data_IF_759594158359
#
_entry.id   IF_759594158359
#
_cell.length_a   1.000
_cell.length_b   1.000
_cell.length_c   1.000
_cell.angle_alpha   90.00
_cell.angle_beta   90.00
_cell.angle_gamma   90.00
#
_symmetry.space_group_name_H-M   'P 1'
#
loop_
_entity.id
_entity.type
_entity.pdbx_description
1 polymer ?
#
# COMPACT_ATOMS: atom_id res chain seq x y z
N UNK A 1 -6.84 -3.49 8.13
CA UNK A 1 -6.74 -2.65 6.74
C UNK A 1 -8.03 -3.22 5.66
N UNK A 2 -8.98 -1.89 5.54
CA UNK A 2 -9.67 -2.76 3.80
C UNK A 2 -9.29 -1.28 3.15
N UNK A 3 -9.02 -2.21 1.51
CA UNK A 3 -8.95 -1.61 0.11
C UNK A 3 -10.23 -1.15 -0.34
N UNK A 4 -10.42 -0.22 -0.71
CA UNK A 4 -11.69 -0.06 -1.66
C UNK A 4 -11.57 -0.27 -2.91
N UNK A 5 -12.78 -0.60 -3.66
CA UNK A 5 -13.02 -0.41 -5.11
C UNK A 5 -12.24 0.29 -5.75
N UNK A 6 -11.48 1.56 -5.10
CA UNK A 6 -11.16 2.89 -5.73
C UNK A 6 -9.72 2.84 -5.40
N UNK A 7 -9.07 1.64 -4.53
CA UNK A 7 -7.74 1.40 -4.23
C UNK A 7 -7.85 2.43 -3.25
N UNK A 8 -8.64 2.60 -2.66
CA UNK A 8 -8.08 3.88 -1.14
C UNK A 8 -7.77 3.18 0.11
N UNK A 9 -7.59 3.63 0.97
CA UNK A 9 -7.42 2.93 2.43
C UNK A 9 -7.04 3.98 3.38
N UNK A 10 -6.95 3.37 4.38
CA UNK A 10 -6.40 4.62 6.01
C UNK A 10 -5.90 3.32 6.61
N UNK A 11 -4.93 4.55 6.58
CA UNK A 11 -3.15 3.67 7.55
C UNK A 11 -3.05 4.56 8.80
N UNK A 12 -2.49 3.98 9.45
CA UNK A 12 -1.98 5.33 10.74
C UNK A 12 -2.66 6.25 11.03
N UNK A 13 -4.19 6.46 10.67
CA UNK A 13 -4.94 8.01 10.85
C UNK A 13 -4.91 8.48 9.62
N UNK A 14 -4.65 8.20 8.46
CA UNK A 14 -4.75 8.66 7.24
C UNK A 14 -4.67 7.95 6.06
N UNK A 15 -5.46 8.77 5.30
CA UNK A 15 -6.15 8.21 4.06
C UNK A 15 -4.73 8.16 3.09
N UNK A 16 -4.92 6.88 1.91
CA UNK A 16 -3.74 6.72 0.91
C UNK A 16 -4.71 6.42 0.26
N UNK A 17 -3.89 6.38 -1.56
CA UNK A 17 -4.43 5.87 -2.22
C UNK A 17 -3.64 5.16 -3.23
N UNK A 18 -3.70 4.37 -4.17
CA UNK A 18 -2.85 3.57 -4.52
C UNK A 18 -2.60 4.10 -6.03
N UNK A 19 -1.11 3.89 -6.15
CA UNK A 19 -0.95 4.69 -8.20
C UNK A 19 -1.27 3.60 -9.04
N UNK A 20 -1.07 2.34 -8.52
CA UNK A 20 -1.04 1.32 -9.71
C UNK A 20 -1.60 0.09 -8.72
N UNK A 21 -2.00 -0.61 -9.61
CA UNK A 21 -3.13 -1.83 -9.04
C UNK A 21 -1.71 -3.07 -8.57
N UNK A 22 -1.99 -3.82 -7.50
CA UNK A 22 -1.25 -4.68 -6.80
C UNK A 22 -0.81 -5.74 -7.58
N UNK A 23 0.63 -6.67 -7.61
CA UNK A 23 1.02 -7.70 -8.52
C UNK A 23 -0.53 -8.70 -8.20
N UNK A 24 -0.01 -9.54 -9.38
CA UNK A 24 -1.65 -10.83 -9.57
C UNK A 24 -1.40 -11.05 -8.53
N UNK A 25 0.34 -11.82 -8.41
CA UNK A 25 0.35 -13.16 -7.04
C UNK A 25 0.21 -12.36 -6.17
N UNK A 26 -0.04 -11.49 -5.59
CA UNK A 26 -0.94 -10.95 -4.18
C UNK A 26 -2.20 -11.47 -4.09
N UNK A 27 -2.51 -11.77 -3.01
CA UNK A 27 -4.02 -12.55 -2.67
C UNK A 27 -4.80 -11.10 -2.86
N UNK A 28 -5.94 -11.41 -3.07
CA UNK A 28 -6.94 -10.44 -3.53
C UNK A 28 -7.30 -10.06 -2.14
N UNK A 29 -6.85 -10.57 -0.68
CA UNK A 29 -7.66 -10.00 0.57
C UNK A 29 -5.95 -9.78 1.08
N UNK A 30 -5.26 -9.56 0.51
CA UNK A 30 -3.64 -9.28 1.18
C UNK A 30 -3.80 -8.43 2.04
N UNK A 31 -4.83 -7.44 2.01
CA UNK A 31 -4.63 -6.30 3.41
C UNK A 31 -5.25 -6.67 4.42
N UNK A 32 -5.83 -8.12 4.49
CA UNK A 32 -6.13 -8.60 5.49
C UNK A 32 -5.49 -9.94 6.42
N UNK A 33 -4.92 -10.50 5.61
CA UNK A 33 -3.76 -11.35 5.42
C UNK A 33 -2.29 -11.34 5.81
N UNK A 34 -1.80 -10.45 4.97
CA UNK A 34 -0.44 -9.89 5.02
C UNK A 34 -0.25 -8.66 5.67
N UNK A 35 1.51 -8.64 6.45
CA UNK A 35 1.57 -7.77 7.38
C UNK A 35 2.54 -6.82 6.00
N UNK A 36 1.84 -5.60 6.21
CA UNK A 36 1.72 -4.37 5.34
C UNK A 36 1.62 -3.37 6.12
N UNK A 37 2.90 -2.61 5.64
CA UNK A 37 3.33 -1.07 6.17
C UNK A 37 3.16 0.35 5.08
N UNK A 38 3.17 1.65 5.88
CA UNK A 38 3.41 2.47 4.38
C UNK A 38 5.21 3.28 5.52
N UNK A 39 5.86 3.85 4.45
CA UNK A 39 6.42 4.25 4.75
C UNK A 39 7.01 5.48 3.92
N UNK A 40 8.01 6.27 4.04
CA UNK A 40 8.50 7.39 3.38
C UNK A 40 9.45 7.08 2.54
N UNK A 41 10.30 7.14 1.52
CA UNK A 41 11.00 7.34 0.97
C UNK A 41 11.79 8.42 0.62
N UNK A 42 13.09 8.93 1.13
CA UNK A 42 13.40 10.11 1.26
C UNK A 42 14.04 10.54 -0.10
N UNK A 43 14.79 9.49 -0.69
CA UNK A 43 15.08 9.42 -1.87
C UNK A 43 14.41 9.61 -3.01
N UNK A 44 13.70 9.13 -3.32
CA UNK A 44 11.95 9.22 -4.06
C UNK A 44 11.47 10.38 -3.81
N UNK A 45 10.98 10.79 -2.78
CA UNK A 45 10.58 12.18 -2.16
C UNK A 45 9.07 11.08 -2.21
N UNK A 46 8.54 10.01 -1.71
CA UNK A 46 7.14 9.82 -1.82
C UNK A 46 7.19 8.64 -0.77
N UNK A 47 5.94 8.14 -0.26
CA UNK A 47 5.39 7.18 0.22
C UNK A 47 4.86 5.69 -0.44
N UNK A 48 5.44 4.88 -0.08
CA UNK A 48 5.27 3.26 -0.24
C UNK A 48 4.78 2.37 0.28
N UNK A 49 3.90 1.52 0.02
CA UNK A 49 3.22 0.72 0.86
C UNK A 49 3.86 -0.80 0.54
N UNK A 50 4.37 -1.48 1.56
CA UNK A 50 5.46 -2.62 1.84
C UNK A 50 4.67 -3.91 2.26
N UNK A 51 4.68 -4.65 1.56
CA UNK A 51 4.27 -6.07 2.18
C UNK A 51 5.70 -6.90 2.48
N UNK A 52 5.44 -7.25 3.70
CA UNK A 52 6.55 -8.35 4.11
C UNK A 52 6.79 -9.52 3.14
N UNK A 53 5.53 -10.12 2.94
CA UNK A 53 5.62 -11.37 2.39
C UNK A 53 6.07 -10.99 0.70
N UNK A 54 6.90 -10.17 0.67
CA UNK A 54 6.89 -9.84 -0.68
C UNK A 54 8.34 -8.98 -0.72
N UNK A 55 9.47 -8.65 -0.03
CA UNK A 55 10.13 -7.76 0.37
C UNK A 55 10.73 -6.99 -0.61
N UNK A 56 10.67 -7.67 -2.21
CA UNK A 56 11.21 -7.11 -2.98
C UNK A 56 10.54 -6.43 -3.78
N UNK A 57 9.37 -5.74 -3.48
CA UNK A 57 7.98 -5.45 -4.46
C UNK A 57 7.62 -4.10 -3.49
N UNK A 58 7.14 -2.94 -3.60
CA UNK A 58 6.97 -2.02 -3.44
C UNK A 58 5.45 -1.32 -4.14
N UNK A 59 4.42 -0.64 -3.62
CA UNK A 59 3.37 -0.23 -4.34
C UNK A 59 3.91 1.19 -4.25
N UNK A 60 3.68 2.58 -4.80
CA UNK A 60 3.33 3.85 -4.75
C UNK A 60 2.10 4.15 -4.18
N UNK A 61 1.88 5.06 -3.37
CA UNK A 61 0.91 5.58 -2.68
C UNK A 61 0.72 6.80 -2.82
N UNK A 62 -0.19 7.62 -2.60
CA UNK A 62 -0.63 9.45 -2.72
C UNK A 62 -1.76 9.24 -0.93
N UNK A 63 -0.77 10.47 -0.53
CA UNK A 63 -1.75 10.54 0.35
C UNK A 63 -3.01 11.07 0.16
N UNK A 64 -4.42 10.72 0.06
CA UNK A 64 -5.65 11.26 -0.46
C UNK A 64 -6.45 12.10 0.70
N UNK A 65 -5.99 13.01 0.30
CA UNK A 65 -6.66 14.22 1.62
C UNK A 65 -8.32 14.66 1.49
#
# INVERSE_FOLDING_TARGET
MVVGSDRRFQYGGYWFSLVDPWPEYWSDNWYRTDDVYIDYDDDDAGYYLYNSRYPYVRLAVTVAM
#
